data_IF_936633816305
#
_entry.id   IF_936633816305
#
_cell.length_a   1.000
_cell.length_b   1.000
_cell.length_c   1.000
_cell.angle_alpha   90.00
_cell.angle_beta   90.00
_cell.angle_gamma   90.00
#
_symmetry.space_group_name_H-M   'P 1'
#
loop_
_entity.id
_entity.type
_entity.pdbx_description
1 polymer ?
#
# COMPACT_ATOMS: atom_id res chain seq x y z
N UNK A 1 -34.25 2.68 -3.34
CA UNK A 1 -34.72 1.71 -2.83
C UNK A 1 -33.13 0.92 -2.55
N UNK A 2 -32.54 1.10 -1.47
CA UNK A 2 -31.11 0.52 -1.34
C UNK A 2 -31.50 -0.57 -0.52
N UNK A 3 -31.32 -1.97 -1.09
CA UNK A 3 -31.01 -3.31 -0.44
C UNK A 3 -29.70 -3.89 -0.33
N UNK A 4 -29.28 -3.17 0.74
CA UNK A 4 -27.94 -3.68 1.27
C UNK A 4 -28.02 -4.57 1.85
N UNK A 5 -27.22 -5.70 1.88
CA UNK A 5 -27.18 -7.07 2.85
C UNK A 5 -27.06 -6.40 4.48
N UNK A 6 -27.71 -6.16 5.25
CA UNK A 6 -27.24 -5.89 6.52
C UNK A 6 -26.52 -7.40 6.99
N UNK A 7 -25.83 -7.01 7.49
CA UNK A 7 -24.79 -8.22 8.81
C UNK A 7 -25.07 -8.00 9.85
N UNK A 8 -26.23 -9.01 10.23
CA UNK A 8 -27.26 -9.03 11.47
C UNK A 8 -25.84 -9.97 12.27
N UNK A 9 -24.95 -9.10 13.26
CA UNK A 9 -24.13 -9.74 14.35
C UNK A 9 -25.66 -9.64 15.54
N UNK A 10 -25.80 -11.24 15.80
CA UNK A 10 -26.75 -11.03 17.04
C UNK A 10 -25.74 -11.24 17.93
N UNK A 11 -25.61 -10.29 18.75
CA UNK A 11 -25.44 -9.83 20.07
C UNK A 11 -26.59 -10.14 21.19
N UNK A 12 -26.38 -11.18 22.27
CA UNK A 12 -27.76 -11.36 23.61
C UNK A 12 -27.88 -9.88 24.03
N UNK A 13 -26.87 -9.02 24.26
CA UNK A 13 -26.94 -7.32 24.52
C UNK A 13 -27.94 -6.60 24.23
N UNK A 14 -27.99 -6.68 22.58
CA UNK A 14 -28.59 -5.42 21.68
C UNK A 14 -30.41 -5.59 21.70
N UNK A 15 -31.24 -5.22 22.12
CA UNK A 15 -32.72 -5.24 21.95
C UNK A 15 -32.82 -4.89 20.36
N UNK A 16 -32.08 -4.40 19.13
CA UNK A 16 -32.15 -4.20 17.79
C UNK A 16 -30.94 -4.31 17.11
N UNK A 17 -31.56 -5.09 16.04
CA UNK A 17 -30.18 -5.06 15.29
C UNK A 17 -29.56 -3.39 14.56
N UNK A 18 -28.75 -2.52 15.14
CA UNK A 18 -27.85 -1.59 15.02
C UNK A 18 -27.44 -1.85 13.85
N UNK A 19 -26.61 -1.21 13.11
CA UNK A 19 -26.18 -1.20 11.65
C UNK A 19 -25.03 -0.86 12.54
N UNK A 20 -23.54 -1.60 12.48
CA UNK A 20 -22.21 -1.60 13.11
C UNK A 20 -21.54 -0.05 12.34
N UNK A 21 -22.03 0.67 11.97
CA UNK A 21 -21.25 1.72 11.46
C UNK A 21 -19.60 1.82 11.92
N UNK A 22 -18.98 0.71 11.40
CA UNK A 22 -17.61 0.75 11.89
C UNK A 22 -16.57 1.90 11.29
N UNK A 23 -16.78 3.16 12.02
CA UNK A 23 -15.80 4.30 11.63
C UNK A 23 -14.51 3.85 11.41
N UNK A 24 -13.76 4.14 10.81
CA UNK A 24 -12.51 3.78 10.02
C UNK A 24 -11.42 3.87 11.12
N UNK A 25 -11.56 5.31 12.47
CA UNK A 25 -10.85 5.47 13.57
C UNK A 25 -10.91 3.99 14.53
N UNK A 26 -11.72 3.45 14.97
CA UNK A 26 -12.16 2.41 15.29
C UNK A 26 -12.09 1.10 14.96
N UNK A 27 -11.72 1.06 13.98
CA UNK A 27 -11.60 -0.17 13.09
C UNK A 27 -9.97 -0.46 12.63
N UNK A 28 -9.95 0.75 12.09
CA UNK A 28 -8.14 0.48 11.94
C UNK A 28 -7.53 0.41 12.79
N UNK A 29 -7.28 -0.11 14.47
CA UNK A 29 -6.32 -0.73 15.38
C UNK A 29 -6.62 -2.41 15.43
N UNK A 30 -8.02 -2.52 14.87
CA UNK A 30 -8.57 -3.96 15.08
C UNK A 30 -7.95 -4.60 13.97
N UNK A 31 -7.54 -4.10 12.86
CA UNK A 31 -7.63 -4.55 11.55
C UNK A 31 -6.25 -4.87 11.33
N UNK A 32 -5.39 -3.76 12.10
CA UNK A 32 -3.90 -3.98 12.24
C UNK A 32 -3.18 -4.81 13.10
N UNK A 33 -4.32 -4.87 14.83
CA UNK A 33 -3.73 -6.00 15.35
C UNK A 33 -3.87 -7.12 14.65
N UNK A 34 -5.24 -7.14 14.07
CA UNK A 34 -4.93 -8.93 13.12
C UNK A 34 -4.08 -9.14 12.14
N UNK A 35 -3.86 -7.88 11.49
CA UNK A 35 -2.29 -8.30 10.30
C UNK A 35 -1.36 -8.54 11.25
N UNK A 36 -1.05 -8.08 12.57
CA UNK A 36 0.17 -8.53 13.15
C UNK A 36 0.01 -9.88 13.59
N UNK A 37 -1.28 -10.49 14.28
CA UNK A 37 -1.52 -11.72 14.56
C UNK A 37 -1.66 -13.10 13.69
N UNK A 38 -1.66 -12.65 12.01
CA UNK A 38 -1.86 -13.68 11.32
C UNK A 38 -0.76 -13.85 10.84
N UNK A 39 0.63 -12.61 11.74
CA UNK A 39 1.60 -13.32 10.90
C UNK A 39 2.28 -14.26 12.06
N UNK A 40 1.65 -14.03 13.49
CA UNK A 40 2.19 -15.29 14.15
C UNK A 40 1.97 -16.43 13.78
N UNK A 41 0.64 -17.08 13.62
CA UNK A 41 0.34 -18.38 13.09
C UNK A 41 1.04 -19.15 11.95
N UNK A 42 1.09 -17.85 10.98
CA UNK A 42 2.07 -18.11 9.43
C UNK A 42 3.72 -18.93 10.09
N UNK A 43 3.85 -18.53 10.92
CA UNK A 43 5.28 -18.46 11.24
C UNK A 43 5.41 -20.19 11.63
N UNK A 44 4.88 -20.66 12.20
CA UNK A 44 4.10 -22.45 12.70
C UNK A 44 4.41 -22.97 11.35
N UNK A 45 4.34 -22.56 10.33
CA UNK A 45 4.05 -24.00 9.41
C UNK A 45 5.08 -23.80 7.96
N UNK A 46 5.80 -23.17 7.67
CA UNK A 46 6.52 -22.93 6.19
C UNK A 46 8.13 -22.53 6.87
N UNK A 47 8.88 -23.28 6.35
CA UNK A 47 10.50 -23.17 6.04
C UNK A 47 10.91 -21.98 5.43
N UNK A 48 11.67 -21.28 6.19
CA UNK A 48 12.57 -20.22 5.67
C UNK A 48 12.32 -18.87 5.14
N UNK A 49 11.86 -19.03 3.99
CA UNK A 49 11.17 -17.95 2.62
C UNK A 49 10.06 -17.45 3.36
N UNK A 50 8.76 -18.09 3.71
CA UNK A 50 7.61 -17.47 3.97
C UNK A 50 8.30 -16.32 5.50
N UNK A 51 9.20 -16.69 6.30
CA UNK A 51 9.49 -15.73 7.57
C UNK A 51 10.04 -14.44 7.08
N UNK A 52 10.55 -14.49 6.29
CA UNK A 52 11.18 -13.33 6.00
C UNK A 52 10.14 -12.04 5.47
N UNK A 53 9.38 -12.58 4.54
CA UNK A 53 8.19 -11.94 4.42
C UNK A 53 6.54 -11.42 5.44
N UNK A 54 6.32 -12.05 6.17
CA UNK A 54 5.83 -12.25 7.37
C UNK A 54 6.64 -11.10 7.96
N UNK A 55 7.87 -11.00 8.35
CA UNK A 55 8.57 -9.91 9.25
C UNK A 55 8.49 -8.92 8.57
N UNK A 56 8.80 -8.78 7.41
CA UNK A 56 8.50 -7.68 6.48
C UNK A 56 7.14 -6.46 6.41
N UNK A 57 6.04 -7.75 6.74
CA UNK A 57 4.68 -7.28 6.85
C UNK A 57 4.57 -6.61 8.29
N UNK A 58 5.27 -7.25 9.30
CA UNK A 58 5.31 -6.82 10.63
C UNK A 58 5.33 -5.78 10.44
N UNK A 59 6.85 -5.73 9.85
CA UNK A 59 7.66 -3.96 10.19
C UNK A 59 6.57 -2.76 9.79
N UNK A 60 6.28 -3.28 7.92
CA UNK A 60 5.10 -2.65 7.61
C UNK A 60 4.03 -1.98 8.52
N UNK A 61 3.14 -3.35 8.80
CA UNK A 61 1.89 -2.52 10.11
C UNK A 61 2.78 -1.58 11.34
N UNK A 62 3.66 -2.10 11.67
CA UNK A 62 4.24 -1.32 12.86
C UNK A 62 4.57 -0.03 12.54
N UNK A 63 5.32 0.56 11.18
CA UNK A 63 5.58 1.82 11.01
C UNK A 63 4.55 2.16 10.61
N UNK A 64 3.07 1.77 9.82
CA UNK A 64 1.78 2.47 9.26
C UNK A 64 0.91 2.78 10.75
N UNK A 65 1.18 2.08 11.66
CA UNK A 65 0.11 2.08 13.25
C UNK A 65 1.49 3.31 13.46
N UNK A 66 2.81 3.78 13.41
CA UNK A 66 3.11 4.77 14.09
C UNK A 66 2.39 6.33 13.58
N UNK A 67 2.87 6.07 12.53
CA UNK A 67 2.31 6.97 11.50
C UNK A 67 1.11 7.74 11.60
N UNK A 68 0.10 6.70 11.77
CA UNK A 68 -1.36 7.06 11.90
C UNK A 68 -2.47 7.22 12.64
N UNK A 69 -1.64 6.25 14.15
CA UNK A 69 -2.83 5.86 15.16
C UNK A 69 -1.71 6.26 16.32
N UNK A 70 -0.76 5.72 16.95
CA UNK A 70 -0.03 6.09 17.49
C UNK A 70 1.60 6.21 17.47
N UNK A 71 2.35 7.12 17.48
CA UNK A 71 3.55 7.59 17.52
C UNK A 71 4.31 6.66 18.05
N UNK A 72 4.21 6.19 19.45
CA UNK A 72 4.67 5.53 20.54
C UNK A 72 4.39 3.99 20.79
N UNK A 73 3.89 3.02 19.06
CA UNK A 73 3.46 2.21 19.41
C UNK A 73 4.96 1.66 19.08
N UNK A 74 5.09 0.24 20.54
CA UNK A 74 6.30 -0.30 20.37
C UNK A 74 6.56 -1.89 20.51
N UNK A 75 5.10 -2.45 19.98
CA UNK A 75 4.61 -3.63 19.74
C UNK A 75 5.61 -4.37 18.93
N UNK A 76 6.29 -3.67 17.77
CA UNK A 76 6.93 -4.36 16.75
C UNK A 76 8.09 -3.46 16.63
N UNK A 77 9.33 -4.07 16.63
CA UNK A 77 10.95 -3.17 16.75
C UNK A 77 11.16 -2.32 15.25
N UNK A 78 11.85 -1.55 15.30
CA UNK A 78 11.97 -0.78 14.16
C UNK A 78 12.80 -1.83 12.96
N UNK A 79 12.69 -1.62 11.91
CA UNK A 79 13.23 -2.65 10.54
C UNK A 79 14.73 -2.12 10.38
N UNK A 80 15.78 -2.27 10.64
CA UNK A 80 16.83 -2.49 10.28
C UNK A 80 17.10 -1.13 9.02
N UNK A 81 18.41 -1.28 8.92
CA UNK A 81 18.71 0.16 8.29
C UNK A 81 18.38 -0.22 6.73
N UNK A 82 18.67 -1.19 6.31
CA UNK A 82 18.98 -1.79 5.01
C UNK A 82 17.25 -1.77 4.61
N UNK A 83 16.49 -2.31 5.28
CA UNK A 83 14.65 -2.45 4.90
C UNK A 83 13.56 -1.14 5.43
N UNK A 84 14.46 -0.11 6.36
CA UNK A 84 13.98 1.09 6.80
C UNK A 84 13.53 2.13 5.55
N UNK A 85 14.09 2.17 4.49
CA UNK A 85 13.63 2.67 3.41
C UNK A 85 12.22 2.08 2.52
N UNK A 86 12.68 0.76 2.30
CA UNK A 86 11.33 0.30 1.67
C UNK A 86 10.28 -0.09 2.70
N UNK A 87 10.48 -0.66 4.37
CA UNK A 87 9.20 -0.15 5.42
C UNK A 87 8.64 1.08 5.28
N UNK A 88 9.12 2.13 5.24
CA UNK A 88 8.66 3.85 5.42
C UNK A 88 7.57 3.83 4.27
N UNK A 89 8.44 3.27 2.88
CA UNK A 89 7.78 3.37 1.29
C UNK A 89 6.63 2.89 1.28
N UNK A 90 6.43 1.69 2.10
CA UNK A 90 5.04 0.65 2.10
C UNK A 90 3.90 1.44 2.60
N UNK A 91 4.86 1.79 4.06
CA UNK A 91 3.48 2.17 4.88
C UNK A 91 3.12 3.71 4.52
N UNK A 92 3.84 4.65 3.78
CA UNK A 92 3.02 5.48 3.06
C UNK A 92 2.44 4.96 1.99
N UNK A 93 2.54 4.16 1.18
CA UNK A 93 1.64 3.92 0.53
C UNK A 93 0.15 3.56 0.94
N UNK A 94 0.56 2.54 1.77
CA UNK A 94 -1.01 2.64 2.23
C UNK A 94 -1.87 3.26 2.98
N UNK A 95 -1.27 4.57 3.42
CA UNK A 95 -1.47 5.51 3.76
C UNK A 95 -1.90 6.52 2.77
N UNK A 96 -1.90 6.40 1.82
CA UNK A 96 -2.42 7.21 0.64
C UNK A 96 -3.57 6.19 0.28
N UNK A 97 -3.60 4.84 -0.08
CA UNK A 97 -4.82 4.05 -0.33
C UNK A 97 -5.63 4.06 1.12
N UNK A 98 -5.82 4.44 2.30
CA UNK A 98 -6.44 4.53 3.27
C UNK A 98 -7.34 5.73 2.72
N UNK A 99 -6.54 7.17 2.95
CA UNK A 99 -7.01 8.31 2.22
C UNK A 99 -8.07 8.10 1.02
N UNK A 100 -7.84 7.56 0.09
CA UNK A 100 -8.32 7.04 -1.16
C UNK A 100 -9.79 6.48 -0.93
N UNK A 101 -9.18 5.64 0.09
CA UNK A 101 -10.90 4.63 0.45
C UNK A 101 -11.85 5.85 1.51
N UNK A 102 -11.12 6.08 2.53
CA UNK A 102 -11.93 7.50 3.17
C UNK A 102 -12.79 8.39 2.74
N UNK A 103 -12.05 8.68 1.09
CA UNK A 103 -12.79 9.63 0.23
C UNK A 103 -14.05 9.15 -0.30
N UNK A 104 -13.73 7.40 -0.95
CA UNK A 104 -14.45 6.95 -1.73
C UNK A 104 -15.55 6.60 -0.69
N UNK A 105 -15.32 6.73 0.61
CA UNK A 105 -16.59 6.22 1.35
C UNK A 105 -17.45 7.60 1.67
N UNK A 106 -16.93 8.80 1.87
CA UNK A 106 -17.85 10.02 1.25
C UNK A 106 -18.78 10.35 0.28
N UNK A 107 -18.51 9.40 -0.54
CA UNK A 107 -19.14 9.10 -2.32
C UNK A 107 -20.26 8.46 -1.72
N UNK A 108 -20.48 7.30 -0.14
CA UNK A 108 -21.34 6.50 -0.91
C UNK A 108 -20.79 4.64 -1.57
N UNK A 109 -19.46 5.03 -1.55
CA UNK A 109 -19.05 3.57 -2.92
C UNK A 109 -18.18 2.74 -1.73
N UNK A 110 -17.81 2.98 -0.80
CA UNK A 110 -17.25 2.07 0.10
C UNK A 110 -17.77 1.91 1.57
N UNK A 111 -17.87 1.16 2.16
CA UNK A 111 -18.15 1.47 3.97
C UNK A 111 -17.64 0.76 4.65
N UNK A 112 -16.50 0.21 4.51
CA UNK A 112 -15.09 0.28 5.55
C UNK A 112 -13.92 0.20 4.92
N UNK A 113 -13.82 1.49 5.27
CA UNK A 113 -12.08 1.91 4.20
C UNK A 113 -11.00 0.97 5.38
N UNK A 114 -11.11 0.88 6.50
CA UNK A 114 -10.15 -0.31 7.09
C UNK A 114 -10.16 -1.58 6.62
N UNK A 115 -11.53 -2.10 6.54
CA UNK A 115 -11.43 -3.75 6.15
C UNK A 115 -10.76 -3.59 4.27
N UNK A 116 -11.41 -2.53 3.67
CA UNK A 116 -11.12 -2.73 2.60
C UNK A 116 -9.60 -2.44 2.40
N UNK A 117 -9.07 -1.78 3.28
CA UNK A 117 -7.46 -1.67 2.80
C UNK A 117 -6.99 -2.86 3.23
N UNK A 118 -7.00 -3.74 4.47
CA UNK A 118 -6.74 -5.17 4.73
C UNK A 118 -6.83 -6.06 3.38
N UNK A 119 -7.93 -6.04 2.68
CA UNK A 119 -8.06 -6.63 1.26
C UNK A 119 -7.70 -6.42 0.42
N UNK A 120 -6.93 -5.50 0.04
CA UNK A 120 -6.29 -5.14 -0.81
C UNK A 120 -4.76 -5.35 -0.37
N UNK A 121 -4.61 -5.22 0.60
CA UNK A 121 -3.03 -5.63 1.06
C UNK A 121 -2.82 -7.37 1.15
N UNK A 122 -4.21 -8.17 1.46
CA UNK A 122 -4.17 -9.59 1.21
C UNK A 122 -4.26 -9.73 -0.48
N UNK A 123 -4.66 -9.25 -1.30
CA UNK A 123 -4.62 -9.25 -2.62
C UNK A 123 -3.53 -9.07 -2.87
N UNK A 124 -2.66 -8.12 -2.52
CA UNK A 124 -0.99 -8.05 -2.90
C UNK A 124 -0.74 -7.44 -3.95
N UNK A 125 -2.08 -6.67 -4.71
CA UNK A 125 -2.08 -5.82 -6.50
C UNK A 125 -0.99 -5.24 -6.27
N UNK A 126 -1.52 -3.99 -5.52
CA UNK A 126 -0.88 -2.81 -5.14
C UNK A 126 0.15 -2.74 -4.23
N UNK A 127 0.47 -3.84 -3.53
CA UNK A 127 1.14 -3.67 -2.38
C UNK A 127 2.84 -4.10 -3.24
N UNK A 128 3.94 -3.46 -2.42
CA UNK A 128 5.03 -4.17 -3.14
C UNK A 128 5.96 -5.06 -2.47
N UNK A 129 5.97 -6.56 -3.02
CA UNK A 129 6.37 -7.38 -1.88
C UNK A 129 7.73 -7.69 -1.87
N UNK A 130 8.41 -7.89 -0.99
CA UNK A 130 9.36 -8.34 -0.79
C UNK A 130 10.42 -9.50 -2.08
N UNK A 131 11.66 -8.79 -2.70
CA UNK A 131 12.44 -9.01 -3.77
C UNK A 131 13.36 -10.36 -3.49
N UNK A 132 13.08 -11.09 -2.34
CA UNK A 132 14.33 -12.01 -2.31
C UNK A 132 14.03 -13.42 -2.03
N UNK A 133 12.60 -13.34 -3.05
CA UNK A 133 12.27 -14.87 -3.41
C UNK A 133 11.93 -15.18 -4.72
N UNK A 134 12.14 -14.59 -5.63
CA UNK A 134 11.44 -14.66 -7.05
C UNK A 134 12.45 -14.93 -8.11
N UNK A 135 13.57 -16.14 -8.05
CA UNK A 135 14.37 -17.13 -8.73
C UNK A 135 15.70 -16.06 -9.48
N UNK A 136 15.68 -14.81 -8.12
CA UNK A 136 17.22 -13.83 -8.53
C UNK A 136 16.62 -12.79 -9.47
N UNK A 137 17.79 -12.67 -10.52
CA UNK A 137 17.93 -11.17 -10.98
C UNK A 137 16.71 -10.86 -11.85
N UNK A 138 16.32 -12.71 -13.27
CA UNK A 138 15.24 -12.39 -14.08
C UNK A 138 14.37 -12.38 -13.51
N UNK A 139 13.95 -12.73 -12.15
CA UNK A 139 12.37 -12.78 -11.76
C UNK A 139 12.28 -10.85 -11.42
N UNK A 140 13.35 -10.74 -11.06
CA UNK A 140 13.20 -9.08 -10.20
C UNK A 140 12.79 -8.28 -11.85
N UNK A 141 13.78 -8.51 -12.75
CA UNK A 141 13.09 -7.61 -13.73
C UNK A 141 12.05 -7.80 -14.48
N UNK A 142 11.37 -9.11 -14.67
CA UNK A 142 10.34 -9.20 -14.84
C UNK A 142 9.17 -8.43 -14.16
N UNK A 143 9.01 -8.61 -12.62
CA UNK A 143 8.47 -7.32 -12.00
C UNK A 143 8.44 -6.45 -11.84
N UNK A 144 9.53 -5.75 -12.02
CA UNK A 144 9.40 -4.43 -12.25
C UNK A 144 9.00 -3.90 -13.43
N UNK A 145 8.97 -4.66 -14.45
CA UNK A 145 8.57 -4.63 -16.25
C UNK A 145 7.11 -4.40 -16.37
N UNK A 146 6.14 -5.63 -15.57
CA UNK A 146 5.11 -5.53 -15.24
C UNK A 146 4.42 -4.68 -14.24
N UNK A 147 5.35 -4.25 -13.23
CA UNK A 147 4.64 -3.20 -12.08
C UNK A 147 4.80 -1.26 -13.40
N UNK A 148 5.76 -1.55 -13.56
CA UNK A 148 5.72 -0.15 -14.96
C UNK A 148 4.68 -0.23 -15.95
N UNK A 149 4.58 -1.22 -16.37
CA UNK A 149 3.65 -0.89 -17.45
C UNK A 149 2.35 -0.60 -16.67
N UNK A 150 2.01 -1.59 -15.42
CA UNK A 150 0.67 -1.22 -14.58
C UNK A 150 0.49 0.09 -14.05
N UNK A 151 1.72 0.68 -13.57
CA UNK A 151 2.04 2.33 -13.33
C UNK A 151 1.94 3.21 -14.48
N UNK A 152 2.03 2.81 -15.87
CA UNK A 152 1.78 3.07 -16.90
C UNK A 152 0.25 3.38 -17.42
N UNK A 153 -0.34 2.61 -17.27
CA UNK A 153 -1.98 2.08 -17.05
C UNK A 153 -2.79 3.09 -16.26
N UNK A 154 -2.36 3.10 -14.59
CA UNK A 154 -2.56 3.64 -13.72
C UNK A 154 -2.65 5.49 -14.17
N UNK A 155 -1.69 5.69 -14.39
CA UNK A 155 -1.45 7.65 -14.71
C UNK A 155 -2.22 7.70 -16.40
N UNK A 156 -3.01 6.85 -16.98
CA UNK A 156 -3.89 6.53 -17.92
C UNK A 156 -4.91 6.75 -17.74
N UNK A 157 -5.35 6.65 -16.55
CA UNK A 157 -6.37 6.50 -16.08
C UNK A 157 -7.40 5.06 -16.61
N UNK A 158 -6.39 3.99 -16.66
CA UNK A 158 -6.69 2.81 -17.00
C UNK A 158 -6.33 1.86 -16.08
N UNK A 159 -7.15 0.92 -15.69
CA UNK A 159 -7.13 -0.19 -14.74
C UNK A 159 -6.62 -1.45 -14.88
N UNK A 160 -5.14 -1.61 -14.21
CA UNK A 160 -4.04 -2.88 -14.91
C UNK A 160 -4.98 -4.32 -14.17
N UNK A 161 -5.59 -4.10 -13.30
CA UNK A 161 -5.81 -5.18 -12.30
C UNK A 161 -7.00 -5.96 -12.65
N UNK A 162 -6.85 -7.64 -12.93
CA UNK A 162 -8.26 -8.35 -13.23
C UNK A 162 -8.80 -8.60 -12.16
N UNK A 163 -10.63 -8.73 -12.47
CA UNK A 163 -11.50 -9.00 -11.27
C UNK A 163 -11.17 -10.27 -10.66
N UNK A 164 -10.47 -11.39 -11.61
CA UNK A 164 -10.40 -12.81 -11.34
C UNK A 164 -8.85 -12.89 -9.99
N UNK A 165 -8.22 -12.21 -10.33
CA UNK A 165 -6.75 -11.70 -9.10
C UNK A 165 -6.60 -11.05 -8.15
N UNK A 166 -7.56 -10.22 -8.35
CA UNK A 166 -7.87 -8.88 -7.29
C UNK A 166 -8.74 -7.90 -7.33
N UNK A 167 -10.09 -8.91 -7.32
CA UNK A 167 -11.40 -7.98 -7.36
C UNK A 167 -11.41 -7.19 -6.44
N UNK A 168 -11.21 -6.87 -5.25
CA UNK A 168 -11.29 -5.83 -4.27
C UNK A 168 -10.66 -4.72 -4.55
N UNK A 169 -9.21 -4.98 -5.28
CA UNK A 169 -8.51 -3.78 -5.99
C UNK A 169 -9.12 -3.01 -6.85
N UNK A 170 -9.45 -3.74 -7.91
CA UNK A 170 -9.92 -4.10 -9.57
C UNK A 170 -11.00 -2.95 -9.34
N UNK A 171 -12.30 -3.37 -8.44
CA UNK A 171 -13.06 -2.49 -7.82
C UNK A 171 -12.95 -1.17 -7.59
N UNK A 172 -12.20 -1.19 -6.31
CA UNK A 172 -11.98 0.26 -5.77
C UNK A 172 -10.90 0.96 -7.02
N UNK A 173 -10.31 0.42 -8.07
CA UNK A 173 -9.58 1.38 -8.53
C UNK A 173 -10.01 1.73 -9.82
N UNK A 174 -11.72 0.78 -10.21
CA UNK A 174 -12.73 1.14 -11.58
C UNK A 174 -13.44 2.97 -10.62
N UNK A 175 -13.61 2.44 -9.37
CA UNK A 175 -14.29 3.58 -8.84
C UNK A 175 -13.73 4.88 -8.83
N UNK A 176 -12.71 4.65 -8.53
CA UNK A 176 -11.70 5.75 -8.08
C UNK A 176 -11.35 6.29 -9.58
N UNK A 177 -11.21 5.34 -10.37
CA UNK A 177 -11.04 6.25 -12.11
C UNK A 177 -12.17 7.00 -11.91
N UNK A 178 -13.47 6.27 -11.85
CA UNK A 178 -14.77 6.91 -12.75
C UNK A 178 -14.72 7.74 -12.09
N UNK A 179 -14.59 8.12 -11.11
CA UNK A 179 -14.62 9.60 -9.83
C UNK A 179 -13.38 10.58 -10.74
N UNK A 180 -12.52 9.88 -10.73
CA UNK A 180 -10.90 11.17 -10.79
C UNK A 180 -11.21 11.65 -13.08
N UNK A 181 -11.60 10.41 -13.35
CA UNK A 181 -12.00 11.22 -14.80
C UNK A 181 -13.28 12.12 -14.64
N UNK A 182 -14.18 12.08 -13.55
CA UNK A 182 -14.85 13.52 -13.49
C UNK A 182 -14.68 14.72 -12.50
N UNK A 183 -13.62 14.72 -11.97
CA UNK A 183 -13.80 15.80 -10.87
C UNK A 183 -12.08 15.56 -10.70
N UNK A 184 -11.52 16.60 -11.47
CA UNK A 184 -9.99 17.05 -10.95
C UNK A 184 -9.46 16.86 -9.42
N UNK A 185 -9.92 17.97 -8.87
CA UNK A 185 -9.15 17.66 -7.71
C UNK A 185 -9.14 16.76 -7.22
N UNK A 186 -10.19 15.87 -7.62
CA UNK A 186 -10.63 14.41 -6.89
C UNK A 186 -9.30 13.35 -7.33
N UNK A 187 -9.09 13.95 -8.57
CA UNK A 187 -7.90 12.94 -9.41
C UNK A 187 -6.54 13.60 -8.96
N UNK A 188 -6.03 14.57 -8.85
CA UNK A 188 -4.88 15.67 -8.13
C UNK A 188 -4.14 15.09 -6.97
N UNK A 189 -5.66 15.19 -5.93
CA UNK A 189 -5.57 15.26 -4.43
C UNK A 189 -5.95 13.89 -4.03
N UNK A 190 -6.27 12.54 -4.39
CA UNK A 190 -6.78 11.83 -3.40
C UNK A 190 -6.02 10.54 -4.48
N UNK A 191 -6.45 10.63 -5.77
CA UNK A 191 -5.99 9.24 -6.53
C UNK A 191 -4.46 9.36 -7.38
N UNK A 192 -3.75 10.28 -8.16
CA UNK A 192 -2.50 10.58 -7.94
C UNK A 192 -1.67 10.31 -7.09
N UNK A 193 -1.73 11.10 -5.76
CA UNK A 193 -1.32 10.14 -4.95
C UNK A 193 -0.30 9.27 -4.36
N UNK A 194 -1.75 8.17 -4.37
CA UNK A 194 -1.53 6.56 -4.64
C UNK A 194 -0.86 6.01 -5.55
N UNK A 195 -0.57 6.72 -6.80
CA UNK A 195 -0.15 5.75 -8.17
C UNK A 195 1.26 6.54 -8.16
N UNK A 196 1.65 7.86 -7.42
CA UNK A 196 2.85 8.02 -7.22
C UNK A 196 3.15 7.90 -6.01
N UNK A 197 2.96 7.31 -4.96
CA UNK A 197 3.41 6.42 -4.10
C UNK A 197 3.92 5.39 -4.71
N UNK A 198 2.82 4.15 -5.08
CA UNK A 198 3.08 3.00 -6.05
C UNK A 198 5.02 3.38 -7.00
N UNK A 199 4.55 4.55 -7.63
CA UNK A 199 5.78 4.45 -8.41
C UNK A 199 7.29 5.06 -7.97
N UNK A 200 6.90 5.77 -6.93
CA UNK A 200 8.40 5.97 -5.43
C UNK A 200 8.69 4.78 -4.89
N UNK A 201 7.93 3.58 -4.52
CA UNK A 201 8.11 2.37 -4.19
C UNK A 201 8.58 1.56 -5.49
N UNK A 202 8.43 1.20 -6.69
CA UNK A 202 9.04 1.15 -7.55
C UNK A 202 10.43 1.46 -8.05
N UNK A 203 10.63 3.06 -7.74
CA UNK A 203 11.68 3.08 -8.40
C UNK A 203 12.86 3.00 -7.44
N UNK A 204 12.71 2.71 -5.71
CA UNK A 204 13.23 2.14 -4.95
C UNK A 204 13.72 0.81 -4.88
N UNK A 205 12.76 -0.39 -5.66
CA UNK A 205 13.35 -1.19 -5.49
C UNK A 205 14.23 -1.52 -6.96
N UNK A 206 14.15 -0.48 -7.83
CA UNK A 206 15.05 -0.44 -9.07
C UNK A 206 16.69 0.32 -8.56
N UNK A 207 16.19 0.97 -7.76
CA UNK A 207 17.65 1.32 -6.61
C UNK A 207 18.54 0.39 -6.35
N UNK A 208 17.58 -0.54 -5.40
CA UNK A 208 18.24 -1.63 -4.32
C UNK A 208 18.76 -3.03 -5.20
N UNK A 209 18.23 -3.14 -6.80
CA UNK A 209 18.58 -3.96 -7.52
C UNK A 209 19.98 -3.97 -7.54
N UNK A 210 20.01 -2.17 -8.14
CA UNK A 210 21.04 -1.49 -9.21
C UNK A 210 22.29 -2.26 -7.67
N UNK A 211 21.93 -1.91 -6.45
CA UNK A 211 22.97 -2.12 -5.35
C UNK A 211 23.22 -3.45 -5.37
N UNK A 212 22.25 -4.27 -5.44
CA UNK A 212 22.65 -5.64 -4.91
C UNK A 212 23.17 -7.04 -6.28
N UNK A 213 23.19 -6.40 -7.30
CA UNK A 213 23.25 -7.27 -8.94
C UNK A 213 24.66 -6.53 -9.49
N UNK A 214 24.07 -5.22 -9.85
CA UNK A 214 25.66 -4.45 -10.36
C UNK A 214 26.84 -4.25 -9.97
N UNK A 215 27.08 -4.12 -8.31
CA UNK A 215 27.36 -4.13 -7.99
C UNK A 215 28.83 -2.71 -7.71
N UNK A 216 27.89 -1.91 -8.35
CA UNK A 216 28.04 -0.46 -8.35
C UNK A 216 27.58 0.17 -6.90
N UNK A 217 28.36 1.04 -5.92
CA UNK A 217 28.21 2.06 -4.64
C UNK A 217 27.31 2.69 -5.89
N UNK A 218 26.19 2.86 -5.27
CA UNK A 218 25.38 4.16 -5.62
C UNK A 218 26.10 5.63 -5.38
N UNK A 219 26.53 5.86 -7.22
CA UNK A 219 27.13 7.19 -7.74
C UNK A 219 26.37 7.80 -7.30
N UNK A 220 26.19 8.71 -5.90
CA UNK A 220 25.56 9.99 -5.36
C UNK A 220 25.81 10.92 -6.78
N UNK A 221 24.40 11.19 -7.27
CA UNK A 221 24.26 11.91 -8.32
C UNK A 221 24.98 13.75 -7.74
N UNK A 222 25.36 13.93 -8.07
CA UNK A 222 26.17 15.54 -7.79
C UNK A 222 25.08 16.36 -8.58
N UNK A 223 24.40 17.11 -7.28
CA UNK A 223 23.07 18.34 -7.97
C UNK A 223 24.23 18.89 -9.23
N UNK A 224 23.68 19.57 -10.27
CA UNK A 224 24.35 20.27 -11.32
C UNK A 224 25.02 21.89 -10.33
N UNK A 225 25.62 21.40 -10.24
CA UNK A 225 26.41 22.95 -10.10
C UNK A 225 25.54 24.06 -10.96
N UNK A 226 24.68 24.86 -10.87
CA UNK A 226 24.45 26.30 -11.46
C UNK A 226 25.72 27.24 -11.89
N UNK A 227 26.17 26.73 -13.14
CA UNK A 227 27.01 27.72 -13.66
C UNK A 227 26.74 28.98 -13.95
N UNK A 228 26.90 30.12 -12.62
CA UNK A 228 26.85 31.68 -12.66
C UNK A 228 27.60 31.88 -13.79
N UNK A 229 27.05 32.79 -14.96
CA UNK A 229 27.36 33.37 -15.60
C UNK A 229 27.16 35.10 -15.09
N UNK A 230 28.75 35.35 -14.41
CA UNK A 230 28.80 36.72 -14.68
C UNK A 230 29.24 37.78 -15.33
N UNK A 231 29.14 38.21 -16.39
CA UNK A 231 29.35 39.10 -16.71
C UNK A 231 30.11 40.14 -16.16
N UNK A 232 31.30 39.88 -17.64
CA UNK A 232 32.42 41.46 -17.38
C UNK A 232 32.47 41.97 -18.85
N UNK A 233 31.10 43.08 -18.60
CA UNK A 233 31.50 44.57 -19.43
C UNK A 233 32.51 45.15 -18.85
#
# INVERSE_FOLDING_TARGET
>A
MYQGKIIHLTSPYLIYPNPLILDTEASLPIVLTALLEEGKQLDLDNEGNCSILLRYRKYVVGEFWRNTVNSQFNAVPKPNRTLKKSVETEAKLWKKILLLLERLKTFGVIDAPALKLKQIIDERALTLFNFFNDGGESGITRILQSWQAQNRRLEALDNPFGYEGSRVTSYVLNEAIAKANKNDVFRTEQYMPVVRARMASVALLKEERARLFEGKRMKRQGRKKQTSESVIQ
#
